data_IF_922798549341
#
_entry.id   IF_922798549341
#
_cell.length_a   1.000
_cell.length_b   1.000
_cell.length_c   1.000
_cell.angle_alpha   90.00
_cell.angle_beta   90.00
_cell.angle_gamma   90.00
#
_symmetry.space_group_name_H-M   'P 1'
#
loop_
_entity.id
_entity.type
_entity.pdbx_description
1 polymer ?
#
# COMPACT_ATOMS: atom_id res chain seq x y z
N UNK A 1 -6.95 -8.72 10.98
CA UNK A 1 -5.49 -9.17 10.82
C UNK A 1 -4.77 -8.31 10.14
N UNK A 2 -3.41 -8.07 10.93
CA UNK A 2 -2.69 -7.19 10.22
C UNK A 2 -1.93 -7.40 9.37
N UNK A 3 -1.89 -7.33 8.34
CA UNK A 3 -1.54 -7.54 7.07
C UNK A 3 -0.52 -6.81 6.24
N UNK A 4 0.94 -6.41 6.76
CA UNK A 4 1.79 -5.59 5.90
C UNK A 4 2.00 -6.45 4.30
N UNK A 5 1.90 -5.12 3.28
CA UNK A 5 1.80 -5.86 2.06
C UNK A 5 3.16 -4.85 1.34
N UNK A 6 3.69 -5.47 0.13
CA UNK A 6 4.27 -4.29 -0.71
C UNK A 6 4.11 -4.13 -1.69
N UNK A 7 2.75 -4.58 -2.28
CA UNK A 7 2.33 -4.39 -3.77
C UNK A 7 0.86 -4.25 -3.59
N UNK A 8 0.13 -2.99 -3.86
CA UNK A 8 -1.10 -2.44 -4.39
C UNK A 8 -1.51 -2.01 -5.55
N UNK A 9 -2.56 -2.48 -5.64
CA UNK A 9 -3.36 -1.44 -7.00
C UNK A 9 -2.78 -0.18 -6.32
N UNK A 10 -2.90 0.88 -7.55
CA UNK A 10 -3.04 2.56 -7.52
C UNK A 10 -4.23 2.91 -7.79
N UNK A 11 -4.82 4.25 -7.51
CA UNK A 11 -5.83 5.05 -7.82
C UNK A 11 -6.14 4.57 -9.48
N UNK A 12 -5.47 4.15 -10.30
CA UNK A 12 -5.92 4.02 -11.52
C UNK A 12 -6.18 2.46 -12.04
N UNK A 13 -6.07 1.75 -10.55
CA UNK A 13 -6.15 0.36 -11.01
C UNK A 13 -4.69 -0.39 -11.40
N UNK A 14 -3.80 0.34 -11.51
CA UNK A 14 -2.56 -0.23 -11.76
C UNK A 14 -1.64 -1.20 -10.76
N UNK A 15 -1.02 -2.03 -11.07
CA UNK A 15 -0.37 -2.84 -10.00
C UNK A 15 0.80 -2.18 -9.55
N UNK A 16 1.10 -1.58 -8.85
CA UNK A 16 2.74 -0.79 -7.90
C UNK A 16 3.31 -1.34 -6.63
N UNK A 17 4.19 -1.21 -6.29
CA UNK A 17 4.92 -1.27 -5.43
C UNK A 17 5.22 -0.42 -4.56
N UNK A 18 5.54 -0.62 -3.19
CA UNK A 18 5.78 0.39 -2.18
C UNK A 18 6.63 1.07 -2.49
N UNK A 19 7.62 1.01 -3.14
CA UNK A 19 8.72 1.56 -3.32
C UNK A 19 8.38 2.69 -4.48
N UNK A 20 7.67 1.89 -5.77
CA UNK A 20 6.90 3.09 -6.69
C UNK A 20 6.15 3.86 -6.35
N UNK A 21 5.30 3.54 -5.10
CA UNK A 21 4.61 4.51 -4.40
C UNK A 21 5.29 5.96 -3.55
N UNK A 22 6.24 5.88 -3.65
CA UNK A 22 7.58 6.66 -2.31
C UNK A 22 7.74 7.86 -3.61
N UNK A 23 8.24 7.50 -4.88
CA UNK A 23 8.08 8.21 -5.67
C UNK A 23 7.22 9.21 -6.09
N UNK A 24 6.04 8.41 -6.62
CA UNK A 24 4.48 8.90 -6.92
C UNK A 24 3.30 8.85 -5.86
N UNK A 25 3.06 9.77 -4.82
CA UNK A 25 2.05 9.51 -3.66
C UNK A 25 0.91 8.71 -4.45
N UNK A 26 -0.12 8.39 -4.56
CA UNK A 26 -1.28 8.30 -4.57
C UNK A 26 -2.66 8.27 -3.74
N UNK A 27 -3.69 8.54 -3.60
CA UNK A 27 -4.39 9.17 -2.65
C UNK A 27 -4.85 7.70 -2.23
N UNK A 28 -5.26 6.60 -2.78
CA UNK A 28 -5.86 5.46 -2.77
C UNK A 28 -4.85 3.98 -3.06
N UNK A 29 -4.52 3.50 -2.19
CA UNK A 29 -4.50 2.06 -2.46
C UNK A 29 -5.03 0.79 -2.48
N UNK A 30 -5.67 -0.61 -3.07
CA UNK A 30 -6.30 -1.47 -2.62
C UNK A 30 -5.34 -2.88 -2.65
N UNK A 31 -5.43 -3.96 -1.82
CA UNK A 31 -5.14 -4.70 -1.85
C UNK A 31 -5.46 -5.96 -2.71
N UNK A 32 -4.04 -6.44 -3.62
CA UNK A 32 -4.41 -6.99 -5.39
C UNK A 32 -5.30 -8.04 -4.99
N UNK A 33 -5.02 -8.96 -3.86
CA UNK A 33 -5.35 -10.38 -3.58
C UNK A 33 -7.14 -9.86 -3.07
N UNK A 34 -7.69 -9.14 -2.47
CA UNK A 34 -9.41 -8.73 -1.73
C UNK A 34 -10.03 -7.75 -1.82
N UNK A 35 -8.95 -6.75 -2.63
CA UNK A 35 -9.58 -5.30 -3.70
C UNK A 35 -9.63 -4.53 -2.11
N UNK A 36 -9.28 -5.09 -0.66
CA UNK A 36 -9.52 -4.18 0.55
C UNK A 36 -8.30 -3.01 0.77
N UNK A 37 -8.91 -1.64 0.94
CA UNK A 37 -8.73 -0.78 1.04
C UNK A 37 -7.13 -0.66 1.96
N UNK A 38 -5.40 0.01 1.53
CA UNK A 38 -4.39 -0.51 2.02
C UNK A 38 -4.02 1.27 2.77
N UNK A 39 -3.46 1.42 3.80
CA UNK A 39 -2.88 2.73 4.05
C UNK A 39 -1.72 2.46 3.77
N UNK A 40 -1.00 3.61 3.02
CA UNK A 40 0.39 3.54 2.25
C UNK A 40 1.47 4.11 3.72
N UNK A 41 2.69 3.13 3.58
CA UNK A 41 3.21 3.97 5.09
C UNK A 41 4.67 3.88 4.04
N UNK A 42 5.41 5.11 3.88
CA UNK A 42 6.44 5.46 3.47
C UNK A 42 7.75 5.22 4.46
N UNK A 43 8.85 5.18 3.69
CA UNK A 43 10.14 4.34 4.39
C UNK A 43 10.11 5.82 5.32
N UNK A 44 10.68 5.50 6.79
CA UNK A 44 11.11 5.54 7.64
C UNK A 44 12.27 5.21 8.09
N UNK A 45 13.02 5.90 8.90
CA UNK A 45 14.54 4.93 9.09
C UNK A 45 14.84 4.20 8.44
N UNK A 46 15.05 2.83 8.81
CA UNK A 46 15.28 1.64 8.44
C UNK A 46 14.23 0.68 7.48
N UNK A 47 13.51 1.34 7.98
CA UNK A 47 12.02 0.36 7.64
C UNK A 47 11.59 0.69 6.14
N UNK A 48 11.86 -0.30 5.02
CA UNK A 48 11.13 -0.28 3.60
C UNK A 48 9.60 0.17 3.35
N UNK A 49 9.12 0.85 2.88
CA UNK A 49 7.60 1.57 2.06
C UNK A 49 7.04 -0.02 2.04
N UNK A 50 5.79 0.16 3.02
CA UNK A 50 5.16 -0.57 2.81
C UNK A 50 3.18 -0.22 2.88
N UNK A 51 2.72 -1.49 2.80
CA UNK A 51 1.30 -0.95 2.97
C UNK A 51 0.56 -1.75 3.84
N UNK A 52 -0.57 -1.18 4.77
CA UNK A 52 -1.32 -2.12 5.72
C UNK A 52 -3.22 -2.05 5.45
N UNK A 53 -3.27 -3.43 5.62
CA UNK A 53 -4.68 -3.15 4.97
C UNK A 53 -5.30 -2.73 6.19
N UNK A 54 -6.52 -1.33 6.12
CA UNK A 54 -7.49 -1.27 6.92
C UNK A 54 -8.05 -1.79 7.36
N UNK A 55 -8.04 -2.47 8.65
CA UNK A 55 -8.71 -3.24 9.32
C UNK A 55 -10.03 -2.54 9.49
N UNK A 56 -11.04 -2.27 8.66
CA UNK A 56 -12.68 -2.31 9.74
C UNK A 56 -12.64 -2.97 10.66
N UNK A 57 -12.55 -2.31 12.08
CA UNK A 57 -12.96 -2.94 12.74
C UNK A 57 -14.55 -3.16 12.90
#
# INVERSE_FOLDING_TARGET
>A
MYAKSFIAFDGNGRLTGAHTAQTAPYDRYTCHLCGSALRYHPQYDTERPWFDTLTTG
#
